data_IF_544564980475
#
_entry.id   IF_544564980475
#
_cell.length_a   1.000
_cell.length_b   1.000
_cell.length_c   1.000
_cell.angle_alpha   90.00
_cell.angle_beta   90.00
_cell.angle_gamma   90.00
#
_symmetry.space_group_name_H-M   'P 1'
#
loop_
_entity.id
_entity.type
_entity.pdbx_description
1 polymer ?
#
# COMPACT_ATOMS: atom_id res chain seq x y z
N UNK A 1 -9.19 -2.91 -22.68
CA UNK A 1 -10.13 -3.26 -20.59
C UNK A 1 -10.28 -1.63 -20.27
N UNK A 2 -11.67 -1.14 -20.41
CA UNK A 2 -12.18 0.11 -19.64
C UNK A 2 -11.73 -0.05 -18.20
N UNK A 3 -10.90 0.91 -17.47
CA UNK A 3 -10.84 1.17 -16.06
C UNK A 3 -12.13 1.60 -15.41
N UNK A 4 -12.32 1.21 -14.62
CA UNK A 4 -13.20 2.06 -13.78
C UNK A 4 -12.90 2.20 -12.17
N UNK A 5 -13.00 3.35 -12.15
CA UNK A 5 -12.32 4.08 -11.08
C UNK A 5 -13.26 3.52 -9.77
N UNK A 6 -12.32 3.12 -8.51
CA UNK A 6 -12.83 2.48 -7.64
C UNK A 6 -12.64 2.76 -6.33
N UNK A 7 -13.94 3.20 -5.38
CA UNK A 7 -13.18 3.44 -3.97
C UNK A 7 -14.09 2.19 -3.43
N UNK A 8 -12.89 1.53 -2.56
CA UNK A 8 -13.05 0.51 -1.70
C UNK A 8 -13.79 0.91 -0.21
N UNK A 9 -14.73 0.49 -0.04
CA UNK A 9 -15.43 0.84 1.09
C UNK A 9 -15.39 2.41 1.53
N UNK A 10 -15.81 3.38 0.44
CA UNK A 10 -15.96 4.62 0.82
C UNK A 10 -16.29 5.30 2.44
N UNK A 11 -16.91 4.64 3.18
CA UNK A 11 -17.56 5.26 4.48
C UNK A 11 -16.01 4.92 5.57
N UNK A 12 -15.30 3.79 5.44
CA UNK A 12 -13.79 3.25 6.18
C UNK A 12 -12.97 4.67 5.60
N UNK A 13 -12.67 4.94 4.20
CA UNK A 13 -11.85 5.59 3.03
C UNK A 13 -12.34 6.96 3.98
N UNK A 14 -13.65 7.59 4.01
CA UNK A 14 -13.34 9.03 5.29
C UNK A 14 -13.52 8.85 6.41
N UNK A 15 -13.31 7.27 6.93
CA UNK A 15 -13.02 7.47 8.47
C UNK A 15 -11.45 7.69 8.58
N UNK A 16 -11.08 6.73 7.71
CA UNK A 16 -9.16 6.88 7.63
C UNK A 16 -8.50 8.65 7.84
N UNK A 17 -9.61 9.27 6.34
CA UNK A 17 -9.10 10.43 5.81
C UNK A 17 -9.55 11.56 7.44
N UNK A 18 -10.77 11.32 7.81
CA UNK A 18 -11.00 12.53 8.98
C UNK A 18 -10.35 12.18 9.98
N UNK A 19 -9.83 10.23 10.33
CA UNK A 19 -8.58 10.23 11.41
C UNK A 19 -7.37 11.22 11.10
N UNK A 20 -6.65 10.95 9.52
CA UNK A 20 -5.45 11.15 9.49
C UNK A 20 -5.28 12.66 9.44
N UNK A 21 -6.30 13.29 8.96
CA UNK A 21 -6.44 14.98 9.17
C UNK A 21 -6.38 15.03 10.47
N UNK A 22 -6.86 15.16 11.79
CA UNK A 22 -6.51 15.17 13.27
C UNK A 22 -5.77 14.73 13.50
N UNK A 23 -5.20 13.55 13.03
CA UNK A 23 -3.51 13.59 13.90
C UNK A 23 -2.32 14.16 12.95
N UNK A 24 -2.47 14.32 11.69
CA UNK A 24 -1.71 15.40 11.02
C UNK A 24 -2.21 16.32 10.47
N UNK A 25 -2.29 17.28 11.01
CA UNK A 25 -3.26 18.30 10.57
C UNK A 25 -2.35 19.33 9.22
N UNK A 26 -1.13 18.63 9.08
CA UNK A 26 -0.36 19.65 7.79
C UNK A 26 -0.75 18.30 6.20
N UNK A 27 -0.99 17.47 6.51
CA UNK A 27 -1.95 17.23 5.44
C UNK A 27 -2.71 17.98 4.82
N UNK A 28 -2.29 18.02 3.16
CA UNK A 28 -2.98 18.77 2.40
C UNK A 28 -3.69 18.03 1.50
N UNK A 29 -4.84 18.16 1.49
CA UNK A 29 -6.22 17.09 0.37
C UNK A 29 -6.39 17.96 -0.80
N UNK A 30 -5.73 18.96 -0.98
CA UNK A 30 -5.44 19.66 -2.79
C UNK A 30 -4.17 19.32 -3.56
N UNK A 31 -3.54 18.64 -2.61
CA UNK A 31 -2.48 18.15 -3.24
C UNK A 31 -2.75 16.62 -3.86
N UNK A 32 -3.68 16.11 -2.52
CA UNK A 32 -3.97 14.67 -2.76
C UNK A 32 -5.18 14.48 -4.29
N UNK A 33 -5.90 15.45 -4.41
CA UNK A 33 -7.11 15.89 -5.64
C UNK A 33 -6.28 16.09 -6.88
N UNK A 34 -4.96 16.59 -6.75
CA UNK A 34 -3.84 17.05 -7.99
C UNK A 34 -3.37 15.50 -8.00
N UNK A 35 -2.90 14.99 -7.01
CA UNK A 35 -2.43 13.44 -7.25
C UNK A 35 -3.22 12.63 -8.04
N UNK A 36 -4.30 12.51 -7.93
CA UNK A 36 -5.70 11.40 -8.48
C UNK A 36 -5.40 12.03 -9.64
N UNK A 37 -5.62 13.48 -10.46
CA UNK A 37 -5.68 13.58 -11.58
C UNK A 37 -4.12 13.46 -12.13
N UNK A 38 -3.10 13.29 -12.19
CA UNK A 38 -1.79 12.95 -12.84
C UNK A 38 -2.12 11.44 -12.53
N UNK A 39 -2.14 10.51 -11.69
CA UNK A 39 -2.78 9.01 -11.72
C UNK A 39 -3.01 8.54 -13.03
N UNK A 40 -4.28 9.38 -12.82
CA UNK A 40 -5.14 9.31 -14.31
C UNK A 40 -4.84 9.83 -15.20
N UNK A 41 -3.54 10.48 -15.71
CA UNK A 41 -3.35 10.68 -16.65
C UNK A 41 -1.70 9.27 -16.99
N UNK A 42 -1.03 9.05 -16.28
CA UNK A 42 -0.22 8.35 -16.31
C UNK A 42 -0.96 6.73 -16.73
N UNK A 43 -2.04 6.18 -17.22
CA UNK A 43 -2.57 5.49 -18.11
C UNK A 43 -2.08 4.23 -17.25
N UNK A 44 -2.21 3.98 -16.12
CA UNK A 44 -2.16 2.59 -15.49
C UNK A 44 -2.97 1.44 -15.73
N UNK A 45 -3.13 0.58 -15.47
CA UNK A 45 -3.24 -0.97 -15.26
C UNK A 45 -4.36 -1.07 -14.31
N UNK A 46 -5.40 -1.77 -14.72
CA UNK A 46 -6.47 -1.97 -13.97
C UNK A 46 -6.04 -3.13 -12.61
N UNK A 47 -6.82 -2.69 -11.69
CA UNK A 47 -6.46 -3.56 -10.56
C UNK A 47 -7.28 -4.92 -10.37
N UNK A 48 -7.71 -5.03 -11.09
CA UNK A 48 -8.05 -6.89 -11.41
C UNK A 48 -7.23 -7.28 -12.40
N UNK A 49 -6.17 -6.60 -12.67
CA UNK A 49 -4.77 -7.86 -13.33
C UNK A 49 -4.30 -8.05 -11.85
N UNK A 50 -4.38 -7.91 -10.67
CA UNK A 50 -3.98 -8.67 -10.01
C UNK A 50 -5.19 -9.75 -9.63
N UNK A 51 -5.96 -10.21 -9.76
CA UNK A 51 -6.63 -11.03 -9.39
C UNK A 51 -6.32 -12.07 -10.05
N UNK A 52 -5.09 -12.10 -10.92
CA UNK A 52 -4.43 -13.60 -11.50
C UNK A 52 -3.91 -14.08 -10.11
N UNK A 53 -3.22 -13.57 -9.39
CA UNK A 53 -2.74 -13.91 -8.13
C UNK A 53 -3.43 -14.81 -7.42
N UNK A 54 -3.14 -15.91 -6.37
CA UNK A 54 -4.33 -16.47 -5.66
C UNK A 54 -3.95 -15.74 -3.95
N UNK A 55 -4.97 -15.25 -4.09
CA UNK A 55 -5.04 -13.94 -2.64
C UNK A 55 -5.67 -15.13 -1.07
N UNK A 56 -5.60 -16.39 -1.43
CA UNK A 56 -6.31 -17.12 -0.64
C UNK A 56 -5.45 -16.71 1.06
N UNK A 57 -4.12 -16.67 0.92
CA UNK A 57 -3.38 -16.67 2.14
C UNK A 57 -1.95 -16.00 1.77
N UNK A 58 -2.17 -14.29 1.78
CA UNK A 58 -0.93 -13.61 0.96
C UNK A 58 0.03 -13.04 2.63
N UNK A 59 1.04 -13.27 2.17
CA UNK A 59 2.45 -12.75 3.35
C UNK A 59 2.64 -11.54 2.86
N UNK A 60 2.21 -10.21 3.69
CA UNK A 60 2.61 -8.50 3.50
C UNK A 60 4.11 -8.56 4.39
N UNK A 61 5.09 -8.41 3.64
CA UNK A 61 6.63 -7.99 4.14
C UNK A 61 6.85 -6.82 4.06
N UNK A 62 6.68 -6.16 5.42
CA UNK A 62 6.96 -4.48 5.82
C UNK A 62 8.73 -4.62 6.58
N UNK A 63 9.04 -3.32 6.04
CA UNK A 63 10.28 -2.94 7.18
C UNK A 63 10.33 -2.53 8.42
N UNK A 64 11.19 -2.81 8.62
CA UNK A 64 12.22 -4.20 8.82
C UNK A 64 11.31 -5.28 9.41
N UNK A 65 11.93 -6.50 8.08
CA UNK A 65 11.30 -8.03 8.22
C UNK A 65 12.54 -8.78 8.31
N UNK A 66 12.53 -10.16 9.10
CA UNK A 66 13.57 -10.29 9.62
C UNK A 66 13.36 -12.22 9.26
N UNK A 67 12.27 -12.61 9.40
CA UNK A 67 11.38 -14.01 9.32
C UNK A 67 10.73 -13.80 7.61
N UNK A 68 10.88 -15.23 7.23
CA UNK A 68 10.63 -15.26 6.22
C UNK A 68 9.24 -16.17 6.13
N UNK A 69 8.02 -16.35 5.85
CA UNK A 69 6.71 -17.18 5.96
C UNK A 69 6.25 -17.87 4.63
N UNK A 70 5.71 -19.01 4.66
CA UNK A 70 4.68 -19.58 3.17
C UNK A 70 3.98 -19.03 3.18
N UNK A 71 3.20 -18.42 1.81
CA UNK A 71 1.88 -17.96 1.58
C UNK A 71 1.65 -18.46 -0.37
N UNK A 72 0.68 -17.65 -0.25
CA UNK A 72 -0.01 -18.07 -1.77
C UNK A 72 0.26 -17.12 -2.71
N UNK A 73 0.34 -15.54 -1.94
CA UNK A 73 1.32 -14.40 -2.94
C UNK A 73 2.24 -13.75 -1.70
N UNK A 74 2.85 -13.36 -2.68
CA UNK A 74 4.39 -12.47 -1.81
C UNK A 74 4.19 -10.79 -2.00
N UNK A 75 3.68 -10.14 -0.82
CA UNK A 75 3.73 -8.65 -1.12
C UNK A 75 4.76 -8.23 -0.23
N UNK A 76 5.37 -7.37 -0.99
CA UNK A 76 6.95 -6.55 -0.46
C UNK A 76 6.30 -5.00 -0.11
N UNK A 77 6.02 -4.44 0.94
CA UNK A 77 5.84 -2.85 1.02
C UNK A 77 7.40 -2.35 1.11
N UNK A 78 7.11 -1.32 -0.05
CA UNK A 78 8.62 -0.68 -0.76
C UNK A 78 9.34 -1.62 -1.27
N UNK A 79 9.88 -0.52 -1.96
CA UNK A 79 11.37 -1.71 -3.09
C UNK A 79 12.38 -1.85 -2.41
N UNK A 80 12.85 -1.32 -1.47
CA UNK A 80 13.33 -1.81 -0.19
C UNK A 80 13.57 -3.55 -0.03
N UNK A 81 12.09 -3.80 0.32
CA UNK A 81 11.72 -4.93 1.11
C UNK A 81 11.19 -5.81 -0.48
N UNK A 82 11.55 -5.92 -1.42
CA UNK A 82 11.63 -6.51 -2.07
C UNK A 82 12.54 -6.60 -2.74
N UNK A 83 13.97 -6.03 -2.92
CA UNK A 83 15.13 -5.74 -2.96
C UNK A 83 16.01 -7.00 -1.72
N UNK A 84 15.75 -6.52 -0.88
CA UNK A 84 15.71 -7.98 0.75
C UNK A 84 15.12 -8.95 0.38
N UNK A 85 13.96 -9.43 0.14
CA UNK A 85 13.27 -10.55 -0.54
C UNK A 85 13.97 -11.19 -1.47
N UNK A 86 14.59 -10.30 -2.30
CA UNK A 86 15.45 -11.22 -4.05
C UNK A 86 17.03 -11.73 -3.05
N UNK A 87 17.16 -11.12 -2.51
CA UNK A 87 18.47 -11.56 -1.88
C UNK A 87 18.53 -12.82 -0.92
N UNK A 88 16.82 -13.17 -0.35
CA UNK A 88 16.82 -14.60 0.14
C UNK A 88 16.23 -15.16 -0.96
N UNK A 89 16.62 -14.99 -2.17
CA UNK A 89 16.20 -15.90 -3.24
C UNK A 89 14.75 -16.28 -3.80
N UNK A 90 13.72 -15.21 -2.42
CA UNK A 90 12.06 -14.91 -2.85
C UNK A 90 11.64 -13.67 -3.54
N UNK A 91 10.88 -14.04 -4.90
CA UNK A 91 10.25 -13.07 -5.88
C UNK A 91 9.30 -12.44 -4.71
N UNK A 92 8.45 -11.21 -5.26
CA UNK A 92 7.69 -10.24 -4.51
C UNK A 92 6.80 -10.69 -5.84
N UNK A 93 5.15 -11.03 -5.60
CA UNK A 93 4.56 -10.68 -6.51
C UNK A 93 3.88 -9.89 -6.74
N UNK A 94 4.10 -8.80 -6.05
CA UNK A 94 3.35 -7.43 -5.64
C UNK A 94 4.31 -6.85 -5.04
N UNK A 95 4.66 -5.60 -5.74
CA UNK A 95 5.17 -4.45 -4.67
C UNK A 95 4.53 -3.06 -4.33
N UNK A 96 4.08 -2.74 -3.27
CA UNK A 96 3.27 -1.79 -3.16
C UNK A 96 4.41 -0.62 -2.36
N UNK A 97 4.22 0.57 -3.08
CA UNK A 97 5.03 1.47 -2.80
C UNK A 97 4.77 2.75 -3.06
N UNK A 98 4.85 4.19 -2.54
CA UNK A 98 5.11 5.58 -2.82
C UNK A 98 6.34 6.08 -3.63
N UNK A 99 7.03 5.05 -4.26
CA UNK A 99 8.44 5.17 -4.48
C UNK A 99 9.47 6.15 -3.87
N UNK A 100 9.19 6.48 -2.10
CA UNK A 100 10.30 7.26 -1.53
C UNK A 100 11.44 6.98 -1.30
N UNK A 101 11.19 5.18 -1.03
CA UNK A 101 12.09 4.44 -0.36
C UNK A 101 13.04 2.94 -1.63
N UNK A 102 13.75 3.33 -1.97
CA UNK A 102 14.82 2.12 -2.87
C UNK A 102 13.52 1.86 -4.17
N UNK A 103 13.26 3.30 -5.12
CA UNK A 103 12.13 2.87 -5.89
C UNK A 103 12.42 2.10 -7.28
N UNK A 104 13.53 1.70 -7.55
CA UNK A 104 13.61 0.90 -8.50
C UNK A 104 13.68 -0.44 -7.78
N UNK A 105 13.66 -0.62 -6.81
CA UNK A 105 12.80 -1.53 -6.08
C UNK A 105 11.29 -2.27 -7.01
N UNK A 106 10.62 -1.66 -7.12
CA UNK A 106 9.23 -1.53 -7.98
C UNK A 106 9.05 -2.78 -8.75
N UNK A 107 10.45 -2.96 -9.49
CA UNK A 107 10.61 -3.62 -11.05
C UNK A 107 10.89 -5.07 -10.56
N UNK A 108 11.21 -5.39 -9.28
CA UNK A 108 11.79 -6.56 -9.22
C UNK A 108 10.06 -7.67 -8.15
N UNK A 109 9.51 -6.91 -8.62
CA UNK A 109 7.75 -7.39 -7.97
C UNK A 109 7.50 -8.28 -9.68
N UNK A 110 6.65 -8.81 -9.93
CA UNK A 110 5.38 -9.28 -11.09
C UNK A 110 4.61 -8.38 -11.17
N UNK A 111 4.25 -7.99 -10.30
CA UNK A 111 3.60 -6.33 -10.63
C UNK A 111 3.79 -5.77 -9.40
N UNK A 112 3.34 -4.09 -9.73
CA UNK A 112 3.06 -3.37 -9.07
C UNK A 112 2.22 -2.50 -8.76
N UNK A 113 2.26 -2.37 -7.30
CA UNK A 113 0.76 -0.94 -6.87
C UNK A 113 1.72 0.30 -6.28
N UNK A 114 1.44 1.16 -7.24
CA UNK A 114 2.33 2.69 -7.10
C UNK A 114 1.44 3.28 -6.47
N UNK A 115 1.66 4.02 -5.21
CA UNK A 115 1.17 5.19 -4.28
C UNK A 115 1.19 6.46 -4.84
N UNK A 116 0.11 7.31 -5.46
CA UNK A 116 0.20 8.62 -5.93
C UNK A 116 -0.18 9.96 -5.33
N UNK A 117 -0.12 10.53 -4.17
CA UNK A 117 -0.11 11.49 -3.45
C UNK A 117 0.46 13.00 -3.30
N UNK A 118 -0.17 13.93 -2.98
CA UNK A 118 0.53 14.89 -2.56
C UNK A 118 1.90 15.01 -2.63
N UNK A 119 2.79 14.60 -2.06
CA UNK A 119 4.10 14.83 -1.69
C UNK A 119 5.31 13.84 -2.94
N UNK A 120 4.52 13.16 -3.86
CA UNK A 120 4.89 12.11 -4.98
C UNK A 120 4.87 12.71 -6.34
N UNK A 121 3.45 12.75 -6.29
CA UNK A 121 2.73 13.32 -7.55
C UNK A 121 3.39 13.63 -8.87
N UNK A 122 4.32 14.54 -8.90
CA UNK A 122 5.10 15.66 -10.00
C UNK A 122 6.66 14.45 -10.72
N UNK A 123 6.53 13.40 -9.92
CA UNK A 123 7.96 12.80 -9.97
C UNK A 123 7.83 10.75 -10.19
N UNK A 124 6.40 10.24 -10.09
CA UNK A 124 5.48 9.32 -10.66
C UNK A 124 5.73 9.10 -12.18
N UNK A 125 6.87 8.17 -12.27
CA UNK A 125 7.15 7.59 -13.45
C UNK A 125 5.64 6.68 -14.32
N UNK A 126 5.44 7.15 -15.61
CA UNK A 126 4.72 5.64 -16.44
C UNK A 126 5.00 4.37 -16.00
N UNK A 127 4.54 3.19 -15.58
CA UNK A 127 4.58 2.24 -16.02
C UNK A 127 3.32 1.46 -16.04
N UNK A 128 3.89 0.05 -16.33
CA UNK A 128 2.78 -0.86 -16.38
C UNK A 128 1.86 -1.20 -14.74
N UNK A 129 2.15 -0.51 -14.10
CA UNK A 129 1.57 -0.59 -12.70
C UNK A 129 -0.26 -0.30 -12.43
N UNK A 130 -0.40 -0.46 -11.00
CA UNK A 130 -1.60 -0.49 -10.72
C UNK A 130 -1.41 1.05 -10.18
N UNK A 131 -2.00 1.84 -10.12
CA UNK A 131 -2.11 3.44 -9.58
C UNK A 131 -3.13 3.18 -8.71
N UNK A 132 -2.67 3.80 -7.45
CA UNK A 132 -4.00 4.35 -6.09
C UNK A 132 -3.59 5.52 -5.84
N UNK A 133 -4.52 6.18 -5.35
CA UNK A 133 -4.79 7.67 -4.94
C UNK A 133 -5.37 7.54 -3.50
N UNK A 134 -4.91 8.71 -2.98
CA UNK A 134 -5.78 9.22 -1.44
C UNK A 134 -6.97 9.92 -1.59
N UNK A 135 -7.18 10.10 -2.62
CA UNK A 135 -8.79 11.18 -3.44
C UNK A 135 -9.38 9.84 -3.71
N UNK A 136 -10.62 10.63 -4.36
CA UNK A 136 -11.51 10.20 -5.46
C UNK A 136 -10.82 9.71 -6.83
N UNK A 137 -10.68 8.64 -7.00
CA UNK A 137 -10.05 8.04 -7.82
C UNK A 137 -10.66 8.70 -9.19
N UNK A 138 -9.64 8.70 -10.36
CA UNK A 138 -10.10 9.35 -11.53
C UNK A 138 -9.74 8.22 -12.82
N UNK A 139 -9.94 7.91 -13.88
CA UNK A 139 -9.47 6.80 -15.05
C UNK A 139 -9.38 5.47 -14.51
N UNK A 140 -7.81 5.24 -14.20
CA UNK A 140 -7.59 4.08 -14.33
C UNK A 140 -6.44 4.09 -12.64
N UNK A 141 -6.52 5.21 -12.02
CA UNK A 141 -6.67 5.09 -10.49
C UNK A 141 -7.38 4.59 -9.90
N UNK A 142 -6.81 3.61 -8.43
CA UNK A 142 -8.11 3.13 -7.20
C UNK A 142 -7.92 3.67 -6.19
N UNK A 143 -8.80 3.90 -5.12
CA UNK A 143 -8.59 4.39 -3.27
C UNK A 143 -9.32 2.70 -2.89
N UNK A 144 -8.42 2.16 -2.61
CA UNK A 144 -8.48 1.07 -1.74
C UNK A 144 -8.09 0.96 -0.12
N UNK A 145 -8.06 2.62 0.21
CA UNK A 145 -7.72 2.83 1.77
C UNK A 145 -6.21 2.20 1.75
N UNK A 146 -6.80 2.56 3.01
CA UNK A 146 -4.92 2.50 3.87
C UNK A 146 -4.57 3.98 3.89
N UNK A 147 -3.01 4.19 4.86
CA UNK A 147 -2.59 5.43 4.58
C UNK A 147 -1.07 5.54 4.71
N UNK A 148 -0.79 4.35 4.78
CA UNK A 148 0.86 4.04 4.29
C UNK A 148 1.02 3.14 3.34
N UNK A 149 2.00 2.67 3.15
CA UNK A 149 2.30 1.64 2.16
C UNK A 149 2.54 0.57 3.04
N UNK A 150 2.26 0.02 4.34
CA UNK A 150 2.21 -1.25 4.57
C UNK A 150 0.93 -1.57 4.91
N UNK A 151 0.09 -0.95 5.86
CA UNK A 151 -1.15 -1.03 5.95
C UNK A 151 -2.27 -0.78 4.61
N UNK A 152 -1.94 -0.33 3.50
CA UNK A 152 -2.25 -0.05 2.16
C UNK A 152 -2.26 -1.38 1.76
N UNK A 153 -1.14 -2.12 1.94
CA UNK A 153 -0.91 -3.65 1.32
C UNK A 153 -1.53 -4.81 1.93
N UNK A 154 -2.01 -4.56 3.18
CA UNK A 154 -3.05 -5.10 3.84
C UNK A 154 -4.53 -4.86 3.55
N UNK A 155 -4.61 -3.62 3.08
CA UNK A 155 -6.14 -3.52 2.44
C UNK A 155 -6.29 -3.84 1.08
N UNK A 156 -5.34 -4.25 0.48
CA UNK A 156 -5.24 -4.35 -0.54
C UNK A 156 -5.48 -6.18 -0.61
N UNK A 157 -4.65 -6.92 -0.11
CA UNK A 157 -4.98 -8.17 0.03
C UNK A 157 -6.36 -8.17 1.01
N UNK A 158 -7.11 -7.43 2.01
CA UNK A 158 -8.28 -7.77 2.41
C UNK A 158 -9.35 -7.34 0.91
N UNK A 159 -9.20 -6.40 0.03
CA UNK A 159 -9.40 -5.96 -1.09
C UNK A 159 -9.72 -7.29 -2.12
N UNK A 160 -8.68 -7.92 -2.53
CA UNK A 160 -8.53 -8.74 -3.18
C UNK A 160 -9.19 -10.36 -2.92
N UNK A 161 -9.83 -10.37 -1.29
CA UNK A 161 -10.49 -11.49 -1.04
C UNK A 161 -9.75 -12.66 -0.27
N UNK A 162 -8.69 -11.98 0.34
CA UNK A 162 -7.65 -12.57 1.09
C UNK A 162 -8.59 -13.36 2.40
N UNK A 163 -8.96 -14.79 2.53
CA UNK A 163 -9.12 -15.74 4.02
C UNK A 163 -8.71 -15.30 4.98
N UNK A 164 -7.15 -15.10 4.71
CA UNK A 164 -6.04 -15.03 6.34
C UNK A 164 -5.26 -13.82 5.68
N UNK A 165 -4.03 -13.16 6.53
CA UNK A 165 -3.35 -12.11 5.98
C UNK A 165 -2.14 -12.36 7.33
N UNK A 166 -1.41 -13.23 6.90
CA UNK A 166 0.27 -13.04 7.52
C UNK A 166 1.06 -11.63 7.01
N UNK A 167 1.48 -10.79 8.48
CA UNK A 167 2.29 -9.59 8.32
C UNK A 167 3.80 -10.33 8.88
N UNK A 168 4.90 -9.74 7.76
CA UNK A 168 6.35 -10.40 8.20
C UNK A 168 6.74 -8.57 8.75
N UNK A 169 7.38 -8.72 9.35
CA UNK A 169 7.67 -6.93 10.04
C UNK A 169 6.72 -6.47 11.17
N UNK A 170 6.07 -4.87 10.71
CA UNK A 170 5.51 -4.21 10.94
C UNK A 170 6.18 -4.13 12.48
N UNK A 171 6.60 -3.46 13.23
CA UNK A 171 6.79 -3.05 14.54
C UNK A 171 6.44 -1.08 14.57
N UNK A 172 5.12 -1.01 15.43
CA UNK A 172 4.80 0.57 15.21
C UNK A 172 5.30 0.78 16.25
N UNK A 173 6.03 0.48 17.32
CA UNK A 173 6.85 1.49 18.42
C UNK A 173 7.94 1.52 17.82
N UNK A 174 8.65 0.91 16.68
CA UNK A 174 9.94 1.21 15.99
C UNK A 174 10.24 2.29 15.03
N UNK A 175 10.76 3.53 15.69
CA UNK A 175 10.95 4.69 14.56
C UNK A 175 12.46 4.08 14.01
N UNK A 176 12.75 3.56 13.14
CA UNK A 176 13.92 3.94 12.63
C UNK A 176 14.49 5.23 12.48
N UNK A 177 13.87 6.93 12.45
CA UNK A 177 15.18 7.61 12.32
C UNK A 177 14.29 8.19 14.01
N UNK A 178 15.55 8.75 14.86
CA UNK A 178 14.99 9.15 15.70
C UNK A 178 14.50 10.49 16.04
N UNK A 179 13.24 10.85 17.18
CA UNK A 179 12.35 12.03 17.16
C UNK A 179 11.72 12.31 16.00
N UNK A 180 11.03 10.86 15.33
CA UNK A 180 10.45 11.49 13.93
C UNK A 180 8.73 11.15 14.66
N UNK A 181 8.31 12.50 14.96
CA UNK A 181 6.98 12.76 15.22
C UNK A 181 6.04 12.39 14.36
N UNK A 182 6.18 12.95 13.29
CA UNK A 182 5.32 12.14 12.21
C UNK A 182 5.27 11.14 11.74
N UNK A 183 6.09 10.08 11.86
CA UNK A 183 6.81 8.98 11.17
C UNK A 183 5.44 8.06 12.42
N UNK A 184 5.87 8.67 13.57
CA UNK A 184 5.19 7.53 14.63
C UNK A 184 3.51 7.84 14.96
N UNK A 185 3.16 9.43 14.58
CA UNK A 185 1.57 9.51 14.14
C UNK A 185 1.24 8.38 12.76
N UNK A 186 2.18 8.83 11.69
CA UNK A 186 1.39 7.63 11.01
C UNK A 186 1.78 6.02 11.21
N UNK A 187 2.73 5.74 11.86
CA UNK A 187 2.63 4.23 12.38
C UNK A 187 1.93 4.03 12.90
N UNK A 188 0.95 4.38 14.46
CA UNK A 188 0.16 4.70 14.95
C UNK A 188 -1.28 4.35 14.19
N UNK A 189 -1.39 5.22 13.79
CA UNK A 189 -2.69 5.03 12.41
C UNK A 189 -2.67 3.95 11.45
N UNK A 190 -1.56 3.44 10.84
CA UNK A 190 -1.38 2.36 10.54
C UNK A 190 -2.05 0.89 10.95
N UNK A 191 -1.37 1.29 12.58
CA UNK A 191 -1.06 -0.12 13.50
C UNK A 191 -3.02 0.01 13.63
N UNK A 192 -3.68 0.73 13.76
CA UNK A 192 -5.26 1.29 13.88
C UNK A 192 -5.66 0.55 12.74
N UNK A 193 -5.63 1.05 11.67
CA UNK A 193 -5.82 0.34 10.24
C UNK A 193 -5.73 -1.37 10.06
N UNK A 194 -4.75 -2.01 10.17
CA UNK A 194 -4.76 -2.82 9.84
C UNK A 194 -5.36 -3.65 11.21
N UNK A 195 -5.73 -3.24 12.59
CA UNK A 195 -6.61 -3.83 13.26
C UNK A 195 -8.16 -3.84 12.74
N UNK A 196 -7.84 -2.70 12.31
CA UNK A 196 -9.46 -2.52 11.63
C UNK A 196 -9.92 -3.72 10.34
N UNK A 197 -8.95 -4.08 9.62
CA UNK A 197 -9.00 -5.03 8.52
C UNK A 197 -8.49 -6.47 9.54
N UNK A 198 -7.91 -6.74 10.73
CA UNK A 198 -7.89 -7.95 11.57
C UNK A 198 -9.78 -7.95 12.22
N UNK A 199 -10.41 -7.27 12.28
CA UNK A 199 -11.97 -7.62 12.47
C UNK A 199 -13.13 -8.16 11.33
N UNK A 200 -12.39 -8.16 10.32
CA UNK A 200 -13.24 -8.93 9.36
C UNK A 200 -12.14 -10.15 8.48
N UNK A 201 -10.91 -10.17 8.64
CA UNK A 201 -9.99 -10.96 8.09
C UNK A 201 -9.10 -11.39 9.07
N UNK A 202 -9.09 -12.69 9.42
CA UNK A 202 -7.75 -12.75 10.43
C UNK A 202 -6.18 -12.69 9.85
N UNK A 203 -6.01 -11.73 10.94
CA UNK A 203 -4.13 -11.42 10.21
C UNK A 203 -3.09 -11.60 11.57
N UNK A 204 -2.15 -12.30 10.88
CA UNK A 204 -1.12 -12.83 11.99
C UNK A 204 -0.03 -12.32 11.67
N UNK A 205 1.21 -12.25 12.23
CA UNK A 205 2.25 -11.26 12.76
C UNK A 205 3.80 -12.85 13.24
N UNK A 206 4.56 -12.70 12.13
CA UNK A 206 5.55 -13.30 12.43
C UNK A 206 6.82 -12.35 12.70
#
# INVERSE_FOLDING_TARGET
MTCRPVVFEPLEWLYVMRLATRLLPELSFHRDEAAAGVAASLGGISIDSLRDFDWSNPVVYMPPFERLASGSVVVAVEGYTARKLERRNVRADVVVSDLDFEPDGVWLGRSAVVHVHGDNYWRVPRGPWVYTVQSWPRGCAFNISGFTDGDRAVYLAYYMGAKEITISGFYPNIVLKRNDVVKRKKLSLASLLIKRVALRVPVGFI
#
